data_IF_196897153910
#
_entry.id   IF_196897153910
#
_cell.length_a   1.000
_cell.length_b   1.000
_cell.length_c   1.000
_cell.angle_alpha   90.00
_cell.angle_beta   90.00
_cell.angle_gamma   90.00
#
_symmetry.space_group_name_H-M   'P 1'
#
loop_
_entity.id
_entity.type
_entity.pdbx_description
1 polymer ?
#
# COMPACT_ATOMS: atom_id res chain seq x y z
N UNK A 1 -19.08 25.42 7.72
CA UNK A 1 -17.51 25.26 7.91
C UNK A 1 -17.02 24.19 7.02
N UNK A 2 -15.94 24.36 6.18
CA UNK A 2 -15.23 23.75 5.00
C UNK A 2 -14.67 22.61 5.56
N UNK A 3 -15.32 21.39 5.42
CA UNK A 3 -14.78 20.05 5.86
C UNK A 3 -13.59 19.99 5.07
N UNK A 4 -12.31 19.64 5.92
CA UNK A 4 -11.48 19.07 5.56
C UNK A 4 -10.84 17.77 4.42
N UNK A 5 -10.42 18.41 3.47
CA UNK A 5 -11.05 17.47 2.76
C UNK A 5 -10.13 16.29 3.41
N UNK A 6 -10.37 14.69 3.54
CA UNK A 6 -10.18 13.77 3.38
C UNK A 6 -8.79 13.56 2.74
N UNK A 7 -7.65 12.95 3.12
CA UNK A 7 -6.74 12.78 2.54
C UNK A 7 -7.13 11.07 1.94
N UNK A 8 -6.59 11.69 0.92
CA UNK A 8 -6.80 10.29 -0.70
C UNK A 8 -4.98 9.46 -0.69
N UNK A 9 -5.18 8.28 -0.06
CA UNK A 9 -3.88 7.37 -0.27
C UNK A 9 -3.82 6.45 -1.76
N UNK A 10 -3.06 7.06 -2.64
CA UNK A 10 -2.54 5.79 -3.95
C UNK A 10 -1.30 5.50 -3.40
N UNK A 11 -1.54 3.87 -2.96
CA UNK A 11 -0.01 3.67 -2.51
C UNK A 11 0.06 2.00 -3.69
N UNK A 12 1.30 2.49 -4.70
CA UNK A 12 1.76 1.52 -5.36
C UNK A 12 2.62 0.39 -4.98
N UNK A 13 2.19 -0.65 -5.01
CA UNK A 13 3.00 -1.96 -4.13
C UNK A 13 3.60 -3.00 -5.85
N UNK A 14 4.84 -2.24 -5.98
CA UNK A 14 5.14 -3.15 -7.18
C UNK A 14 6.03 -4.28 -6.73
N UNK A 15 5.98 -5.13 -5.86
CA UNK A 15 5.92 -6.32 -5.73
C UNK A 15 7.29 -6.94 -5.78
N UNK A 16 7.78 -8.08 -6.52
CA UNK A 16 9.00 -8.23 -6.96
C UNK A 16 9.14 -7.66 -8.27
N UNK A 17 8.91 -6.65 -8.73
CA UNK A 17 9.61 -5.93 -10.09
C UNK A 17 10.10 -4.76 -9.90
N UNK A 18 10.62 -4.64 -10.87
CA UNK A 18 11.66 -3.64 -11.33
C UNK A 18 13.27 -3.18 -10.87
N UNK A 19 14.52 -3.71 -11.71
CA UNK A 19 15.67 -3.11 -11.04
C UNK A 19 15.91 -2.08 -11.24
N UNK A 20 16.79 -1.51 -10.37
CA UNK A 20 17.17 -0.09 -10.60
C UNK A 20 16.81 0.82 -11.01
N UNK A 21 17.85 0.43 -13.16
CA UNK A 21 17.21 1.29 -13.50
C UNK A 21 16.04 1.32 -13.92
N UNK A 22 14.94 0.73 -14.07
CA UNK A 22 13.67 0.24 -14.38
C UNK A 22 12.69 1.47 -13.34
N UNK A 23 13.28 0.88 -12.10
CA UNK A 23 12.59 2.41 -10.93
C UNK A 23 13.13 3.88 -11.48
N UNK A 24 14.13 3.81 -11.68
CA UNK A 24 14.96 5.40 -11.94
C UNK A 24 13.54 5.79 -13.26
N UNK A 25 13.73 4.95 -14.51
CA UNK A 25 12.90 5.35 -15.38
C UNK A 25 11.46 5.58 -15.29
N UNK A 26 11.24 4.85 -14.15
CA UNK A 26 10.07 4.73 -13.93
C UNK A 26 9.63 6.35 -12.91
N UNK A 27 10.27 6.39 -12.23
CA UNK A 27 9.89 8.07 -11.52
C UNK A 27 10.41 9.20 -12.58
N UNK A 28 11.30 9.37 -13.23
CA UNK A 28 11.48 10.24 -13.89
C UNK A 28 10.66 10.59 -14.97
N UNK A 29 9.58 9.30 -15.40
CA UNK A 29 8.05 9.66 -16.15
C UNK A 29 7.47 10.26 -15.21
N UNK A 30 6.94 9.68 -14.30
CA UNK A 30 5.74 9.68 -13.17
C UNK A 30 6.19 10.90 -12.30
N UNK A 31 7.23 11.30 -11.64
CA UNK A 31 7.16 12.27 -10.70
C UNK A 31 7.24 13.73 -11.27
N UNK A 32 7.80 14.17 -12.62
CA UNK A 32 7.15 15.53 -12.97
C UNK A 32 5.58 16.00 -13.22
N UNK A 33 4.57 14.18 -13.29
CA UNK A 33 3.64 14.58 -14.14
C UNK A 33 2.18 14.48 -12.72
N UNK A 34 2.56 14.02 -11.68
CA UNK A 34 1.53 14.18 -10.64
C UNK A 34 0.93 15.21 -10.17
N UNK A 35 0.11 15.32 -9.80
CA UNK A 35 -0.38 16.38 -9.20
C UNK A 35 0.00 16.65 -7.42
N UNK A 36 0.49 17.61 -7.46
CA UNK A 36 0.99 18.43 -5.84
C UNK A 36 -0.39 19.03 -5.56
N UNK A 37 -1.31 17.97 -4.27
CA UNK A 37 -1.91 18.38 -3.38
C UNK A 37 -1.99 17.94 -2.12
N UNK A 38 -2.42 18.95 -0.69
CA UNK A 38 -1.92 18.29 0.24
C UNK A 38 -2.57 17.31 0.56
N UNK A 39 -4.17 16.99 0.07
CA UNK A 39 -4.38 16.08 0.92
C UNK A 39 -4.56 14.95 -0.48
N UNK A 40 -3.72 14.31 -1.37
CA UNK A 40 -3.13 13.59 -2.27
C UNK A 40 -2.11 12.84 -1.37
N UNK A 41 -2.02 11.61 -1.02
CA UNK A 41 -0.96 10.92 -0.48
C UNK A 41 -0.62 9.71 -1.25
N UNK A 42 0.96 10.10 -2.31
CA UNK A 42 1.25 8.96 -3.49
C UNK A 42 2.10 8.11 -2.70
N UNK A 43 2.77 7.20 -1.99
CA UNK A 43 3.30 5.96 -1.72
C UNK A 43 3.62 5.04 -2.97
N UNK A 44 4.95 4.92 -3.04
CA UNK A 44 5.65 3.74 -3.63
C UNK A 44 6.13 3.03 -3.29
N UNK A 45 5.98 1.50 -2.71
CA UNK A 45 7.05 0.60 -2.37
C UNK A 45 7.42 -0.49 -3.89
N UNK A 46 8.60 -0.13 -3.38
CA UNK A 46 9.44 -0.99 -4.49
C UNK A 46 10.08 -2.16 -3.93
N UNK A 47 10.74 -3.21 -4.45
CA UNK A 47 11.96 -3.86 -3.85
C UNK A 47 13.37 -3.30 -2.74
N UNK A 48 13.49 -3.62 -2.04
CA UNK A 48 14.54 -2.92 -0.76
C UNK A 48 15.81 -2.31 -1.65
N UNK A 49 15.78 -3.79 -2.44
CA UNK A 49 17.24 -3.26 -3.29
C UNK A 49 17.40 -1.61 -4.05
N UNK A 50 15.94 -1.22 -4.52
CA UNK A 50 15.87 -0.31 -5.10
C UNK A 50 15.59 1.02 -4.56
N UNK A 51 15.15 1.38 -3.10
CA UNK A 51 15.09 2.30 -1.91
C UNK A 51 15.66 3.28 -1.91
N UNK A 52 16.96 3.09 -1.57
CA UNK A 52 18.08 4.19 -1.08
C UNK A 52 18.36 5.08 -2.74
N UNK A 53 18.20 4.58 -3.75
CA UNK A 53 18.20 5.09 -5.22
C UNK A 53 17.13 5.94 -5.81
N UNK A 54 16.15 5.21 -5.00
CA UNK A 54 14.36 6.18 -5.74
C UNK A 54 14.72 6.99 -4.16
N UNK A 55 14.58 7.06 -3.28
CA UNK A 55 14.65 8.14 -2.58
C UNK A 55 15.43 8.59 -3.07
N UNK A 56 16.71 8.95 -3.11
CA UNK A 56 17.72 10.37 -3.81
C UNK A 56 17.31 10.36 -5.31
N UNK A 57 16.64 10.18 -6.31
CA UNK A 57 15.97 10.20 -7.13
C UNK A 57 14.71 11.40 -6.90
N UNK A 58 14.10 10.69 -5.54
CA UNK A 58 12.66 11.64 -5.86
C UNK A 58 12.80 12.73 -5.00
N UNK A 59 13.75 12.94 -4.54
CA UNK A 59 14.16 14.09 -3.36
C UNK A 59 14.91 15.53 -4.09
N UNK A 60 15.74 14.75 -5.11
CA UNK A 60 16.30 15.74 -6.11
C UNK A 60 15.30 16.32 -7.00
N UNK A 61 14.80 15.18 -7.29
CA UNK A 61 13.33 15.76 -8.27
C UNK A 61 12.48 17.02 -7.75
N UNK A 62 12.34 16.40 -6.09
CA UNK A 62 11.27 17.18 -5.34
C UNK A 62 9.78 17.31 -5.85
N UNK A 63 9.79 15.54 -6.25
CA UNK A 63 8.60 15.02 -6.47
C UNK A 63 7.47 14.80 -5.56
N UNK A 64 6.44 14.77 -5.25
CA UNK A 64 5.63 14.56 -4.12
C UNK A 64 5.12 13.26 -4.09
N UNK A 65 6.29 12.20 -3.76
CA UNK A 65 6.01 10.65 -3.54
C UNK A 65 6.37 10.36 -2.36
N UNK A 66 6.31 9.88 -1.72
CA UNK A 66 6.68 9.14 -0.37
C UNK A 66 6.78 7.78 -0.65
N UNK A 67 8.25 7.00 0.12
CA UNK A 67 8.75 5.60 -0.14
C UNK A 67 7.87 4.69 0.86
N UNK A 68 7.19 3.29 0.56
CA UNK A 68 7.08 2.72 1.74
C UNK A 68 7.85 1.53 1.30
N UNK A 69 7.89 0.72 1.96
CA UNK A 69 8.42 -1.20 1.83
C UNK A 69 7.51 -1.67 1.89
N UNK A 70 7.71 -2.90 1.65
CA UNK A 70 6.41 -3.98 0.97
C UNK A 70 6.83 -5.12 1.99
N UNK A 71 7.68 -4.91 3.23
CA UNK A 71 7.87 -5.60 4.27
C UNK A 71 8.34 -4.63 5.42
N UNK A 72 8.49 -5.26 6.69
CA UNK A 72 9.92 -5.26 7.55
C UNK A 72 9.85 -6.30 8.43
N UNK A 73 11.34 -6.34 9.15
CA UNK A 73 11.56 -7.82 9.82
C UNK A 73 10.43 -7.38 11.03
N UNK A 74 9.98 -9.00 11.77
CA UNK A 74 9.70 -8.61 13.08
C UNK A 74 10.56 -8.67 14.42
N UNK A 75 11.98 -8.25 14.09
CA UNK A 75 13.32 -8.39 15.28
C UNK A 75 13.46 -6.88 14.61
N UNK A 76 14.08 -6.57 15.82
CA UNK A 76 14.93 -5.21 15.85
C UNK A 76 16.26 -5.45 15.25
N UNK A 77 17.04 -4.55 14.94
CA UNK A 77 17.93 -4.56 14.34
C UNK A 77 19.23 -6.00 15.59
N UNK A 78 19.85 -6.76 14.43
CA UNK A 78 20.58 -7.80 15.44
C UNK A 78 21.32 -9.14 14.22
N UNK A 79 20.90 -10.06 15.11
CA UNK A 79 22.10 -11.35 14.16
C UNK A 79 20.39 -12.02 13.81
N UNK A 80 20.14 -11.28 12.43
CA UNK A 80 19.17 -12.07 11.78
C UNK A 80 19.31 -11.51 10.31
N UNK A 81 20.16 -12.34 9.63
CA UNK A 81 20.58 -12.72 8.45
C UNK A 81 19.80 -12.48 7.35
N UNK A 82 19.56 -11.93 6.60
CA UNK A 82 18.52 -11.39 5.21
C UNK A 82 17.65 -10.48 6.09
N UNK A 83 17.41 -10.01 6.72
CA UNK A 83 15.72 -9.43 7.48
C UNK A 83 16.05 -8.10 7.53
N UNK A 84 15.34 -7.11 7.16
CA UNK A 84 15.03 -5.81 6.82
C UNK A 84 14.47 -5.00 8.11
N UNK A 85 15.23 -5.08 9.19
CA UNK A 85 14.41 -4.13 10.25
C UNK A 85 14.46 -2.61 10.17
N UNK A 86 13.63 -1.98 11.18
CA UNK A 86 12.58 -0.71 10.41
C UNK A 86 13.32 0.03 10.97
N UNK A 87 14.26 -0.33 11.44
CA UNK A 87 15.81 0.80 12.47
C UNK A 87 16.54 1.35 11.16
N UNK A 88 16.90 0.22 10.24
CA UNK A 88 17.66 0.41 9.61
C UNK A 88 16.59 0.83 8.12
N UNK A 89 15.60 0.41 7.89
CA UNK A 89 15.15 1.32 6.78
C UNK A 89 14.37 2.66 7.30
N UNK A 90 13.78 2.96 8.16
CA UNK A 90 12.96 4.19 8.54
C UNK A 90 13.36 5.34 7.40
N UNK A 91 15.64 5.44 7.34
CA UNK A 91 15.58 6.56 6.92
C UNK A 91 15.54 6.54 5.35
N UNK A 92 14.83 5.68 4.70
CA UNK A 92 14.32 5.58 3.12
C UNK A 92 12.83 5.75 3.23
N UNK A 93 12.03 5.35 4.31
CA UNK A 93 10.83 4.89 3.71
C UNK A 93 9.85 5.50 5.01
N UNK A 94 8.33 5.84 4.87
CA UNK A 94 7.46 6.71 5.33
C UNK A 94 6.14 5.85 6.07
N UNK A 95 6.30 4.30 4.64
CA UNK A 95 5.33 3.20 5.00
C UNK A 95 5.56 2.26 5.06
N UNK A 96 4.99 1.02 5.53
CA UNK A 96 5.17 -0.63 5.64
C UNK A 96 3.89 -1.14 5.55
N UNK A 97 4.00 -1.63 4.68
CA UNK A 97 3.23 -3.17 3.93
C UNK A 97 3.24 -4.17 5.01
N UNK A 98 2.07 -4.50 5.76
CA UNK A 98 2.57 -5.97 6.85
C UNK A 98 1.53 -6.56 6.48
N UNK A 99 1.77 -8.43 6.21
CA UNK A 99 0.50 -9.18 6.88
C UNK A 99 -0.24 -9.17 4.98
N UNK A 100 0.56 -8.89 4.02
CA UNK A 100 0.00 -8.84 2.68
C UNK A 100 -0.29 -10.46 2.71
N UNK A 101 -1.09 -10.53 1.56
CA UNK A 101 -2.05 -11.76 1.34
C UNK A 101 -0.88 -13.00 0.94
N UNK A 102 0.00 -12.40 -0.27
CA UNK A 102 1.23 -13.14 -0.66
C UNK A 102 2.15 -13.48 0.11
N UNK A 103 2.58 -12.60 1.34
CA UNK A 103 3.31 -13.00 1.73
C UNK A 103 2.77 -14.21 3.16
N UNK A 104 1.53 -14.21 3.50
CA UNK A 104 0.64 -14.84 4.60
C UNK A 104 0.59 -16.22 3.66
N UNK A 105 0.24 -16.75 2.45
CA UNK A 105 0.45 -17.36 1.33
C UNK A 105 1.41 -18.13 0.93
N UNK A 106 2.58 -17.65 0.90
CA UNK A 106 4.02 -18.29 0.45
C UNK A 106 5.15 -18.14 1.14
N UNK A 107 4.87 -17.04 1.89
CA UNK A 107 5.82 -17.85 3.57
C UNK A 107 5.50 -17.41 4.90
N UNK A 108 4.45 -18.12 4.84
CA UNK A 108 3.75 -18.73 5.96
C UNK A 108 3.81 -17.42 7.11
N UNK A 109 3.41 -15.81 6.89
CA UNK A 109 3.54 -14.73 7.88
C UNK A 109 2.20 -15.04 8.59
N UNK A 110 2.03 -15.08 9.64
CA UNK A 110 1.40 -15.14 11.30
C UNK A 110 1.01 -14.02 11.24
N UNK A 111 -0.59 -14.32 12.35
CA UNK A 111 -1.01 -12.99 12.98
C UNK A 111 0.10 -12.52 13.73
N UNK A 112 0.76 -13.14 14.74
CA UNK A 112 1.97 -13.12 15.57
C UNK A 112 2.73 -12.07 14.90
N UNK A 113 3.45 -12.56 13.60
CA UNK A 113 4.32 -12.06 12.87
C UNK A 113 4.27 -10.06 13.24
N UNK A 114 2.89 -10.34 12.02
CA UNK A 114 2.27 -8.95 12.03
C UNK A 114 2.40 -7.98 13.05
N UNK A 115 1.63 -8.70 13.79
CA UNK A 115 1.80 -8.23 15.32
C UNK A 115 3.31 -7.70 15.86
N UNK A 116 4.13 -8.39 15.60
CA UNK A 116 5.49 -8.09 15.94
C UNK A 116 5.77 -6.84 14.93
N UNK A 117 6.23 -7.13 13.57
CA UNK A 117 5.65 -5.75 12.83
C UNK A 117 5.45 -4.48 12.95
N UNK A 118 4.19 -4.65 12.85
CA UNK A 118 3.11 -3.42 13.60
C UNK A 118 3.67 -2.78 14.67
N UNK A 119 4.53 -3.33 15.52
CA UNK A 119 5.34 -2.39 16.61
C UNK A 119 6.50 -1.96 16.22
N UNK A 120 6.94 -2.89 15.43
CA UNK A 120 8.78 -2.19 14.93
C UNK A 120 8.20 -1.22 14.14
N UNK A 121 7.26 -1.02 13.13
CA UNK A 121 6.74 0.28 12.36
C UNK A 121 6.88 1.15 12.72
N UNK A 122 5.90 1.32 14.33
CA UNK A 122 5.57 2.30 14.98
C UNK A 122 6.68 2.89 15.90
N UNK A 123 7.49 2.01 16.18
CA UNK A 123 8.64 2.64 17.38
C UNK A 123 9.77 3.24 16.52
N UNK A 124 9.65 2.96 15.45
CA UNK A 124 10.40 3.30 14.08
C UNK A 124 10.15 5.01 13.19
N UNK A 125 8.72 5.40 13.75
CA UNK A 125 8.02 6.13 13.40
C UNK A 125 8.18 5.70 11.57
N UNK A 126 7.62 4.39 11.58
CA UNK A 126 6.63 4.17 9.83
C UNK A 126 5.49 4.04 9.93
N UNK A 127 4.46 4.33 9.49
CA UNK A 127 3.16 4.55 9.31
C UNK A 127 2.78 3.00 9.01
N UNK A 128 2.56 1.61 9.66
CA UNK A 128 1.92 0.56 9.23
C UNK A 128 0.83 0.46 8.14
N UNK A 129 0.88 -0.37 6.99
CA UNK A 129 -0.20 -0.39 6.25
C UNK A 129 -0.69 -1.95 6.63
N UNK A 130 -1.50 -2.11 7.48
CA UNK A 130 -1.76 -3.72 7.69
C UNK A 130 -2.74 -4.63 6.78
N UNK A 131 -2.30 -5.38 6.10
CA UNK A 131 -3.23 -6.45 5.15
C UNK A 131 -4.00 -7.30 5.84
N UNK A 132 -5.08 -7.30 5.38
CA UNK A 132 -6.83 -8.02 5.85
C UNK A 132 -7.50 -8.38 4.32
N UNK A 133 -7.87 -9.44 4.72
CA UNK A 133 -8.46 -10.79 3.44
C UNK A 133 -9.56 -10.72 3.57
N UNK A 134 -10.14 -10.14 5.53
CA UNK A 134 -11.76 -10.12 5.74
C UNK A 134 -11.66 -9.12 6.78
N UNK A 135 -12.73 -9.06 7.27
CA UNK A 135 -13.87 -7.83 8.38
C UNK A 135 -13.45 -8.94 9.93
N UNK A 136 -12.66 -10.29 9.68
CA UNK A 136 -12.22 -11.05 10.86
C UNK A 136 -11.08 -11.22 10.63
N UNK A 137 -10.29 -10.79 9.84
CA UNK A 137 -8.61 -10.97 9.89
C UNK A 137 -8.85 -10.11 11.21
N UNK A 138 -7.79 -10.65 12.23
CA UNK A 138 -7.14 -10.08 13.10
C UNK A 138 -5.96 -8.41 12.83
N UNK A 139 -6.61 -7.52 13.55
CA UNK A 139 -6.27 -6.15 13.31
C UNK A 139 -5.46 -6.16 14.62
N UNK A 140 -3.77 -5.66 14.87
CA UNK A 140 -3.36 -4.96 15.78
C UNK A 140 -3.88 -3.72 16.91
N UNK A 141 -3.68 -3.93 17.86
CA UNK A 141 -4.58 -2.89 18.59
C UNK A 141 -3.88 -1.40 18.29
N UNK A 142 -4.47 -0.71 18.42
CA UNK A 142 -4.37 1.06 17.74
C UNK A 142 -4.14 0.73 15.85
N UNK A 143 -4.16 0.24 15.61
CA UNK A 143 -3.90 0.25 14.21
C UNK A 143 -4.81 1.35 13.55
N UNK A 144 -4.23 2.05 12.69
CA UNK A 144 -4.60 3.33 12.36
C UNK A 144 -5.34 3.41 10.77
N UNK A 145 -4.88 2.24 9.96
CA UNK A 145 -4.42 1.97 8.40
C UNK A 145 -4.58 0.58 8.31
N UNK A 146 -5.75 0.08 7.30
CA UNK A 146 -5.36 -1.11 6.80
C UNK A 146 -5.71 -1.50 5.62
N UNK A 147 -5.15 -2.51 4.41
CA UNK A 147 -5.53 -2.87 3.07
C UNK A 147 -6.38 -3.59 3.40
N UNK A 148 -7.61 -3.67 2.73
CA UNK A 148 -8.56 -4.81 2.78
C UNK A 148 -8.40 -5.33 1.07
N UNK A 149 -7.72 -6.30 1.20
CA UNK A 149 -7.46 -7.60 -0.05
C UNK A 149 -8.33 -8.80 -0.14
N UNK A 150 -9.51 -8.45 -0.70
CA UNK A 150 -10.50 -8.87 -1.15
C UNK A 150 -9.94 -10.73 -1.85
N UNK A 151 -9.82 -11.69 -1.25
CA UNK A 151 -8.81 -12.79 -1.86
C UNK A 151 -9.02 -13.06 -3.50
N UNK A 152 -10.41 -12.95 -4.16
CA UNK A 152 -11.12 -12.80 -5.07
C UNK A 152 -10.59 -11.88 -6.34
N UNK A 153 -10.55 -11.25 -5.73
CA UNK A 153 -10.58 -9.77 -6.62
C UNK A 153 -8.62 -9.23 -6.24
N UNK A 154 -7.87 -10.02 -5.61
CA UNK A 154 -6.20 -10.32 -6.21
C UNK A 154 -5.96 -10.94 -7.28
N UNK A 155 -5.22 -10.07 -8.65
CA UNK A 155 -4.98 -10.25 -9.63
C UNK A 155 -3.63 -11.14 -9.11
N UNK A 156 -3.70 -12.41 -8.52
CA UNK A 156 -2.43 -13.62 -8.08
C UNK A 156 -2.47 -14.23 -9.50
N UNK A 157 -1.30 -13.97 -10.52
CA UNK A 157 -0.84 -14.79 -11.60
C UNK A 157 -1.54 -16.59 -11.94
N UNK A 158 -2.63 -16.56 -11.20
CA UNK A 158 -3.68 -18.12 -11.32
C UNK A 158 -4.39 -17.27 -12.93
N UNK A 159 -4.20 -17.43 -13.79
CA UNK A 159 -4.96 -17.21 -15.21
C UNK A 159 -6.38 -18.09 -15.51
N UNK A 160 -6.57 -18.97 -14.63
CA UNK A 160 -7.30 -19.73 -15.12
C UNK A 160 -8.67 -20.08 -13.67
N UNK A 161 -8.86 -19.55 -12.78
CA UNK A 161 -9.70 -19.44 -11.77
C UNK A 161 -11.13 -18.82 -12.39
N UNK A 162 -12.04 -19.38 -12.70
CA UNK A 162 -13.14 -18.79 -12.81
C UNK A 162 -13.83 -18.07 -11.30
N UNK A 163 -14.03 -16.22 -11.58
CA UNK A 163 -14.24 -15.11 -10.29
C UNK A 163 -12.83 -14.75 -9.60
N UNK A 164 -11.69 -15.80 -10.24
CA UNK A 164 -10.14 -14.76 -9.91
C UNK A 164 -9.64 -13.90 -10.41
N UNK A 165 -10.00 -12.72 -9.75
CA UNK A 165 -9.02 -11.63 -10.52
C UNK A 165 -10.13 -10.70 -11.27
N UNK A 166 -11.47 -10.28 -10.66
CA UNK A 166 -12.40 -9.86 -10.81
C UNK A 166 -12.08 -8.28 -9.67
N UNK A 167 -12.39 -7.68 -10.38
CA UNK A 167 -12.37 -6.15 -8.86
C UNK A 167 -13.24 -6.55 -8.39
N UNK A 168 -13.46 -6.59 -7.08
CA UNK A 168 -14.91 -6.57 -6.34
C UNK A 168 -16.00 -5.00 -7.11
N UNK A 169 -16.98 -5.05 -7.01
CA UNK A 169 -17.92 -3.50 -6.93
C UNK A 169 -17.67 -2.58 -5.81
N UNK A 170 -17.47 -0.92 -6.29
CA UNK A 170 -17.03 -0.02 -5.27
C UNK A 170 -18.01 -0.22 -3.78
N UNK A 171 -18.99 -0.40 -4.76
CA UNK A 171 -20.15 -0.66 -3.11
C UNK A 171 -20.00 -1.23 -2.67
N UNK A 172 -19.71 -2.89 -3.09
CA UNK A 172 -19.43 -4.05 -1.90
C UNK A 172 -18.21 -3.63 -1.32
N UNK A 173 -17.13 -2.94 -1.70
CA UNK A 173 -15.90 -3.14 -1.22
C UNK A 173 -16.43 -1.92 -0.34
N UNK A 174 -17.03 -1.03 -0.45
CA UNK A 174 -17.10 0.24 0.93
C UNK A 174 -18.25 -0.71 1.84
N UNK A 175 -18.49 -1.27 1.74
CA UNK A 175 -20.02 -1.75 2.52
C UNK A 175 -18.53 -2.87 3.49
N UNK A 176 -18.01 -3.06 3.47
CA UNK A 176 -16.79 -4.16 3.97
C UNK A 176 -16.28 -2.89 4.71
N UNK A 177 -15.63 -1.82 3.90
CA UNK A 177 -14.72 -0.87 4.48
C UNK A 177 -15.85 -0.31 5.85
N UNK A 178 -17.10 -0.15 5.32
CA UNK A 178 -17.96 0.16 6.79
C UNK A 178 -17.82 -0.42 7.68
N UNK A 179 -17.94 -1.33 7.59
CA UNK A 179 -18.29 -3.09 8.55
C UNK A 179 -16.58 -2.68 9.45
N UNK A 180 -15.58 -3.22 8.71
CA UNK A 180 -14.38 -2.80 9.23
C UNK A 180 -14.14 -1.79 10.10
N UNK A 181 -14.52 -0.65 9.78
CA UNK A 181 -14.90 0.93 10.32
C UNK A 181 -15.62 0.86 11.89
N UNK A 182 -16.67 0.54 11.52
CA UNK A 182 -17.74 -0.18 12.84
C UNK A 182 -17.07 -0.80 13.80
N UNK A 183 -16.24 -2.04 13.64
CA UNK A 183 -15.42 -3.08 14.56
C UNK A 183 -14.64 -2.37 15.11
N UNK A 184 -13.72 -1.77 14.35
CA UNK A 184 -12.43 -1.30 14.66
C UNK A 184 -12.87 0.52 14.99
N UNK A 185 -12.94 1.49 14.77
CA UNK A 185 -13.31 2.24 14.87
C UNK A 185 -13.46 3.23 13.55
N UNK A 186 -13.82 4.68 14.27
CA UNK A 186 -14.07 5.13 12.73
C UNK A 186 -13.24 5.90 12.55
N UNK A 187 -12.08 6.54 13.06
CA UNK A 187 -10.95 6.68 12.63
C UNK A 187 -9.59 6.18 11.84
N UNK A 188 -10.21 4.92 11.82
CA UNK A 188 -9.41 3.53 10.82
C UNK A 188 -9.56 3.76 9.65
N UNK A 189 -8.49 4.32 8.72
CA UNK A 189 -8.68 4.54 7.15
C UNK A 189 -8.34 2.99 6.33
N UNK A 190 -9.13 2.88 5.93
CA UNK A 190 -9.62 1.90 4.95
C UNK A 190 -9.14 1.78 3.46
N UNK A 191 -8.04 1.22 2.88
CA UNK A 191 -7.18 1.19 1.72
C UNK A 191 -8.00 -0.25 0.98
N UNK A 192 -8.19 0.31 -0.29
CA UNK A 192 -9.37 -0.90 -1.57
C UNK A 192 -7.77 -1.51 -2.01
N UNK A 193 -7.53 -2.58 -1.42
CA UNK A 193 -6.22 -3.61 -2.47
C UNK A 193 -7.00 -4.82 -3.21
N UNK A 194 -7.84 -4.90 -4.00
CA UNK A 194 -8.06 -5.32 -4.87
C UNK A 194 -7.52 -4.52 -6.30
N UNK A 195 -7.75 -5.49 -7.40
CA UNK A 195 -7.79 -4.98 -8.71
C UNK A 195 -8.35 -3.34 -9.24
N UNK A 196 -7.16 -2.75 -9.24
CA UNK A 196 -7.65 -1.41 -9.23
C UNK A 196 -6.65 -0.67 -10.13
N UNK A 197 -7.35 0.11 -11.38
CA UNK A 197 -6.72 0.30 -12.59
C UNK A 197 -7.31 2.07 -12.98
N UNK A 198 -6.78 2.98 -13.69
CA UNK A 198 -7.23 4.30 -14.45
C UNK A 198 -8.94 4.04 -14.80
N UNK A 199 -9.24 3.29 -14.66
CA UNK A 199 -10.97 2.76 -15.51
C UNK A 199 -11.89 2.77 -14.25
N UNK A 200 -11.25 2.37 -13.09
CA UNK A 200 -12.27 1.72 -11.97
C UNK A 200 -11.96 3.14 -11.01
N UNK A 201 -10.96 3.31 -10.58
CA UNK A 201 -10.16 3.76 -9.34
C UNK A 201 -11.36 4.82 -8.99
N UNK A 202 -11.77 5.48 -9.53
CA UNK A 202 -12.64 6.41 -9.05
C UNK A 202 -13.87 6.15 -8.72
N UNK A 203 -14.51 5.30 -9.21
CA UNK A 203 -15.92 4.55 -8.38
C UNK A 203 -14.84 4.35 -6.87
N UNK A 204 -13.80 3.68 -6.25
CA UNK A 204 -13.62 3.53 -5.17
C UNK A 204 -13.59 4.72 -4.75
N UNK A 205 -12.61 5.43 -4.67
CA UNK A 205 -12.48 6.53 -4.00
C UNK A 205 -13.30 7.87 -3.65
N UNK A 206 -14.40 7.33 -4.18
CA UNK A 206 -15.78 7.69 -4.34
C UNK A 206 -16.28 7.60 -3.43
N UNK A 207 -15.88 6.65 -2.66
CA UNK A 207 -16.71 6.14 -1.79
C UNK A 207 -16.64 6.30 -0.31
N UNK A 208 -17.39 6.77 0.55
CA UNK A 208 -17.66 7.31 2.48
C UNK A 208 -16.25 6.53 3.05
N UNK A 209 -16.60 5.27 2.74
CA UNK A 209 -15.80 4.54 3.78
C UNK A 209 -14.17 4.08 2.97
N UNK A 210 -14.18 4.15 1.83
CA UNK A 210 -12.79 4.13 1.39
C UNK A 210 -11.87 5.20 1.33
N UNK A 211 -10.54 4.96 2.06
CA UNK A 211 -9.63 6.04 2.51
C UNK A 211 -8.53 6.44 1.31
N UNK A 212 -8.38 4.95 -0.15
CA UNK A 212 -7.72 5.31 -0.92
C UNK A 212 -7.69 3.72 -1.59
N UNK A 213 -6.38 3.82 -2.27
CA UNK A 213 -5.92 1.71 -2.61
C UNK A 213 -4.40 2.01 -2.92
N UNK A 214 -4.69 0.77 -2.41
CA UNK A 214 -3.26 -0.54 -3.05
C UNK A 214 -3.40 -1.08 -4.22
N UNK A 215 -2.12 -0.43 -5.18
CA UNK A 215 -2.27 -0.42 -6.51
C UNK A 215 -1.66 -1.74 -7.17
N UNK A 216 -1.60 -2.97 -7.15
CA UNK A 216 -0.54 -3.98 -7.71
C UNK A 216 0.10 -3.41 -8.99
N UNK A 217 -0.30 -4.39 -10.25
CA UNK A 217 0.34 -4.39 -11.28
C UNK A 217 0.13 -3.36 -12.26
N UNK A 218 -0.97 -2.32 -12.24
CA UNK A 218 -0.92 -1.29 -12.82
C UNK A 218 -0.24 -0.08 -12.41
N UNK A 219 0.58 -0.03 -11.04
CA UNK A 219 1.14 0.66 -11.18
C UNK A 219 2.84 0.15 -11.65
N UNK A 220 3.02 -0.69 -12.31
CA UNK A 220 4.90 -0.92 -12.83
C UNK A 220 4.31 -0.22 -14.27
N UNK A 221 3.40 0.27 -14.77
CA UNK A 221 2.90 1.38 -16.26
C UNK A 221 3.37 2.42 -15.63
N UNK A 222 4.22 3.87 -15.74
CA UNK A 222 4.40 4.67 -15.43
C UNK A 222 3.44 5.59 -16.40
N UNK A 223 2.67 5.92 -17.11
CA UNK A 223 1.74 6.23 -18.04
C UNK A 223 0.37 6.15 -17.12
N UNK A 224 0.05 4.46 -16.97
CA UNK A 224 -1.13 4.19 -16.41
C UNK A 224 -1.40 5.02 -14.52
N UNK A 225 -0.14 4.91 -13.83
CA UNK A 225 -0.09 5.37 -12.92
C UNK A 225 -0.29 6.82 -12.83
N UNK A 226 0.14 7.26 -13.64
CA UNK A 226 0.13 8.75 -13.99
C UNK A 226 -1.40 9.33 -14.09
N UNK A 227 -1.99 8.14 -14.83
CA UNK A 227 -3.63 8.10 -15.22
C UNK A 227 -4.62 8.62 -13.79
N UNK A 228 -3.92 7.37 -12.92
CA UNK A 228 -4.79 6.82 -11.63
C UNK A 228 -4.55 8.20 -10.81
N UNK A 229 -2.46 8.49 -10.86
CA UNK A 229 -3.04 10.13 -9.56
C UNK A 229 -3.88 11.11 -9.87
N UNK A 230 -4.02 11.26 -11.37
CA UNK A 230 -4.59 12.84 -12.03
C UNK A 230 -6.43 12.41 -12.02
N UNK A 231 -6.46 11.73 -11.74
CA UNK A 231 -8.10 11.04 -11.52
C UNK A 231 -8.43 12.12 -9.73
N UNK A 232 -7.55 11.93 -9.01
CA UNK A 232 -7.71 12.38 -7.46
C UNK A 232 -8.66 13.97 -7.81
#
# INVERSE_FOLDING_TARGET
MAGLDKDIWIIANWKSNKTISEALDWVSIVGPQIPKKDNLKIVVCPAFSVLSELKKAITVGAYPIMLGSQDLSPFEQGAYTGEESASLIKQFVDLAILGHSERRKNFAETDDMVEKKFKQALENNITPLVCIQSEETPIPQNCNMVAYEPIWAISTGLVNTPGVGKADTPEDANKVAKAIRQKYGNNLEVIYGGSVNSQNVKGFITQGDIGGVLVGNASLNPEEFVRICNLM
#
